data_IF_657060286670
#
_entry.id   IF_657060286670
#
_cell.length_a   1.000
_cell.length_b   1.000
_cell.length_c   1.000
_cell.angle_alpha   90.00
_cell.angle_beta   90.00
_cell.angle_gamma   90.00
#
_symmetry.space_group_name_H-M   'P 1'
#
loop_
_entity.id
_entity.type
_entity.pdbx_description
1 polymer ?
#
# COMPACT_ATOMS: atom_id res chain seq x y z
N UNK A 1 8.97 17.18 -31.65
CA UNK A 1 8.93 17.69 -30.12
C UNK A 1 7.45 17.31 -29.55
N UNK A 2 7.34 16.48 -28.61
CA UNK A 2 6.54 16.64 -27.09
C UNK A 2 6.66 15.01 -26.71
N UNK A 3 7.79 14.26 -26.45
CA UNK A 3 7.63 13.36 -26.15
C UNK A 3 6.31 13.78 -24.63
N UNK A 4 5.81 13.35 -24.22
CA UNK A 4 5.13 13.80 -23.24
C UNK A 4 5.36 12.72 -22.25
N UNK A 5 5.86 12.98 -21.27
CA UNK A 5 6.43 12.28 -20.33
C UNK A 5 5.00 11.91 -19.70
N UNK A 6 5.18 10.37 -19.68
CA UNK A 6 3.96 9.82 -19.27
C UNK A 6 4.75 9.68 -17.57
N UNK A 7 4.98 10.11 -16.67
CA UNK A 7 5.35 10.07 -15.72
C UNK A 7 4.44 8.85 -14.76
N UNK A 8 4.78 8.34 -15.43
CA UNK A 8 4.45 6.80 -14.81
C UNK A 8 4.48 6.88 -13.13
N UNK A 9 3.51 6.99 -12.41
CA UNK A 9 3.56 7.51 -11.24
C UNK A 9 4.03 6.27 -10.01
N UNK A 10 4.99 5.48 -10.49
CA UNK A 10 5.81 4.76 -9.57
C UNK A 10 5.61 5.00 -8.07
N UNK A 11 5.34 4.07 -7.40
CA UNK A 11 4.88 3.98 -6.16
C UNK A 11 6.27 4.14 -5.01
N UNK A 12 6.09 5.46 -4.78
CA UNK A 12 7.44 5.48 -3.90
C UNK A 12 7.63 5.28 -2.53
N UNK A 13 6.41 5.63 -1.86
CA UNK A 13 7.03 4.93 -0.15
C UNK A 13 5.77 3.91 0.03
N UNK A 14 5.89 3.24 0.71
CA UNK A 14 4.95 2.19 1.19
C UNK A 14 5.11 2.27 2.84
N UNK A 15 3.75 2.92 3.44
CA UNK A 15 3.31 3.62 4.88
C UNK A 15 2.84 2.03 5.69
N UNK A 16 3.42 1.54 6.82
CA UNK A 16 3.06 0.70 7.54
C UNK A 16 1.89 1.13 9.06
N UNK A 17 1.19 1.57 9.17
CA UNK A 17 0.57 1.75 10.15
C UNK A 17 0.13 0.40 10.86
N UNK A 18 1.28 0.24 12.00
CA UNK A 18 1.15 -0.53 12.94
C UNK A 18 1.06 -0.17 14.33
N UNK A 19 -0.50 -0.18 14.81
CA UNK A 19 -0.76 0.66 16.12
C UNK A 19 -0.31 -0.29 17.41
N UNK A 20 -0.38 -1.84 16.87
CA UNK A 20 -0.11 -2.60 17.78
C UNK A 20 0.87 -3.45 18.45
N UNK A 21 2.06 -3.55 17.23
CA UNK A 21 3.28 -4.22 17.53
C UNK A 21 3.97 -3.95 18.27
N UNK A 22 4.45 -5.45 19.19
CA UNK A 22 5.15 -6.06 20.36
C UNK A 22 6.32 -6.60 19.12
N UNK A 23 6.23 -6.83 18.06
CA UNK A 23 6.64 -7.26 17.06
C UNK A 23 7.88 -6.93 15.90
N UNK A 24 9.29 -6.59 16.58
CA UNK A 24 9.74 -6.41 15.11
C UNK A 24 10.64 -7.20 14.03
N UNK A 25 10.42 -8.15 14.38
CA UNK A 25 10.84 -9.52 13.79
C UNK A 25 10.11 -9.67 12.51
N UNK A 26 8.74 -10.09 12.86
CA UNK A 26 7.77 -10.07 11.68
C UNK A 26 7.49 -8.52 10.55
N UNK A 27 7.64 -7.52 11.15
CA UNK A 27 8.33 -6.16 10.58
C UNK A 27 9.73 -6.23 9.87
N UNK A 28 10.23 -6.87 10.57
CA UNK A 28 11.71 -6.48 9.79
C UNK A 28 12.19 -7.58 8.41
N UNK A 29 10.94 -9.12 8.45
CA UNK A 29 11.20 -10.21 7.36
C UNK A 29 10.18 -8.97 6.34
N UNK A 30 9.35 -8.58 6.54
CA UNK A 30 8.21 -8.25 5.73
C UNK A 30 9.23 -6.63 4.85
N UNK A 31 9.59 -5.87 5.66
CA UNK A 31 10.69 -5.32 5.11
C UNK A 31 11.47 -5.63 4.05
N UNK A 32 12.19 -6.42 4.45
CA UNK A 32 13.21 -7.11 3.84
C UNK A 32 12.93 -7.54 2.37
N UNK A 33 11.57 -8.48 2.52
CA UNK A 33 11.04 -9.52 1.27
C UNK A 33 10.72 -8.30 0.32
N UNK A 34 10.08 -7.16 0.61
CA UNK A 34 10.02 -5.69 -0.54
C UNK A 34 10.94 -5.20 -1.19
N UNK A 35 12.29 -4.86 -0.03
CA UNK A 35 13.54 -3.93 -0.31
C UNK A 35 14.01 -4.90 -1.61
N UNK A 36 13.76 -6.20 -1.39
CA UNK A 36 14.67 -7.06 -2.67
C UNK A 36 13.78 -7.01 -3.62
N UNK A 37 12.80 -6.64 -3.68
CA UNK A 37 11.87 -6.64 -5.50
C UNK A 37 11.95 -5.56 -5.64
N UNK A 38 11.98 -4.10 -4.82
CA UNK A 38 11.64 -3.04 -5.23
C UNK A 38 12.68 -2.16 -4.50
N UNK A 39 13.78 -2.27 -5.03
CA UNK A 39 14.89 -1.15 -4.52
C UNK A 39 14.44 0.15 -4.31
N UNK A 40 13.80 0.81 -4.70
CA UNK A 40 13.22 2.24 -5.32
C UNK A 40 12.30 2.57 -4.14
N UNK A 41 11.63 1.41 -2.83
CA UNK A 41 10.19 1.90 -2.12
C UNK A 41 11.15 2.07 -1.02
N UNK A 42 10.36 3.44 -0.72
CA UNK A 42 10.64 3.77 0.95
C UNK A 42 9.91 2.74 1.66
N UNK A 43 9.89 2.32 2.92
CA UNK A 43 9.24 1.87 3.75
C UNK A 43 9.30 2.99 5.09
N UNK A 44 8.05 3.24 5.37
CA UNK A 44 8.45 3.86 6.34
C UNK A 44 6.91 3.35 7.30
N UNK A 45 7.10 3.99 8.91
CA UNK A 45 6.19 2.63 9.61
C UNK A 45 5.81 3.77 10.56
N UNK A 46 4.40 3.63 10.97
CA UNK A 46 3.79 4.66 12.21
C UNK A 46 3.25 3.77 13.00
N UNK A 47 2.78 4.45 14.29
CA UNK A 47 2.13 3.47 15.28
C UNK A 47 0.79 4.71 15.93
N UNK A 48 0.68 5.66 15.22
CA UNK A 48 -0.14 6.53 15.54
C UNK A 48 -1.02 7.43 13.99
N UNK A 49 -1.68 7.18 14.20
CA UNK A 49 -2.77 7.62 13.26
C UNK A 49 -2.73 8.37 12.36
N UNK A 50 -2.74 9.77 13.11
CA UNK A 50 -2.73 11.04 12.85
C UNK A 50 -1.46 11.73 12.50
N UNK A 51 -0.11 11.30 12.74
CA UNK A 51 1.31 11.75 12.11
C UNK A 51 0.97 10.55 10.55
N UNK A 52 0.35 9.48 10.37
CA UNK A 52 0.43 8.25 9.05
C UNK A 52 -0.20 9.00 8.54
N UNK A 53 -1.40 9.89 8.52
CA UNK A 53 -1.85 10.29 7.42
C UNK A 53 -1.58 12.10 6.93
N UNK A 54 -1.16 12.53 8.16
CA UNK A 54 -0.65 13.93 7.88
C UNK A 54 0.45 13.60 7.09
N UNK A 55 1.74 12.49 7.10
CA UNK A 55 3.01 12.07 5.94
C UNK A 55 2.39 11.63 4.80
N UNK A 56 1.36 11.10 4.54
CA UNK A 56 0.62 10.88 3.53
C UNK A 56 0.46 12.28 2.91
N UNK A 57 -0.64 12.91 3.26
CA UNK A 57 -1.33 13.92 2.53
C UNK A 57 -0.14 15.24 2.33
N UNK A 58 0.64 15.95 3.32
CA UNK A 58 1.38 16.99 3.38
C UNK A 58 2.00 16.31 2.11
N UNK A 59 2.93 15.28 1.68
CA UNK A 59 4.39 15.07 0.97
C UNK A 59 3.81 15.24 -0.44
N UNK A 60 3.98 16.16 -1.52
CA UNK A 60 3.57 16.66 -2.26
C UNK A 60 4.20 15.64 -3.67
N UNK A 61 3.82 15.17 -4.55
CA UNK A 61 4.70 14.57 -5.59
C UNK A 61 5.01 12.98 -5.29
N UNK A 62 4.95 12.84 -3.90
CA UNK A 62 5.02 11.34 -3.56
C UNK A 62 3.88 10.72 -4.47
N UNK A 63 4.02 9.18 -4.48
CA UNK A 63 3.06 8.34 -4.18
C UNK A 63 2.90 7.40 -2.88
N UNK A 64 1.66 7.26 -2.36
CA UNK A 64 1.65 6.15 -1.22
C UNK A 64 0.95 4.62 -1.45
N UNK A 65 1.51 3.48 -1.02
CA UNK A 65 0.02 2.44 -0.52
C UNK A 65 0.34 2.18 1.18
N UNK A 66 -0.37 2.45 1.63
CA UNK A 66 -0.96 2.06 3.54
C UNK A 66 -0.93 1.07 3.77
N UNK A 67 -0.51 0.29 4.50
CA UNK A 67 -0.76 -1.04 5.02
C UNK A 67 -1.21 -0.79 6.04
N UNK A 68 -2.55 -0.96 7.16
CA UNK A 68 -3.22 -1.53 7.64
C UNK A 68 -3.30 -2.67 8.62
N UNK A 69 -3.24 -2.48 9.89
CA UNK A 69 -3.52 -3.40 10.52
C UNK A 69 -4.52 -3.42 11.66
N UNK A 70 -4.88 -3.98 12.83
CA UNK A 70 -5.50 -4.14 14.30
C UNK A 70 -6.66 -3.41 13.98
N UNK A 71 -7.66 -3.39 15.05
CA UNK A 71 -8.88 -2.86 14.87
C UNK A 71 -9.68 -1.71 14.64
N UNK A 72 -8.88 -0.44 14.30
CA UNK A 72 -9.47 0.63 13.35
C UNK A 72 -9.36 0.79 11.80
N UNK A 73 -9.14 -0.51 11.09
CA UNK A 73 -8.88 -0.35 9.86
C UNK A 73 -10.37 0.45 8.95
N UNK A 74 -11.15 0.15 9.23
CA UNK A 74 -12.61 0.67 8.80
C UNK A 74 -12.81 2.28 8.53
N UNK A 75 -12.15 2.97 9.82
CA UNK A 75 -12.12 3.98 9.96
C UNK A 75 -10.91 5.03 9.30
N UNK A 76 -10.08 4.16 9.22
CA UNK A 76 -8.68 4.96 8.81
C UNK A 76 -9.12 4.83 7.20
N UNK A 77 -9.24 3.94 6.50
CA UNK A 77 -9.98 3.61 4.66
C UNK A 77 -10.41 4.66 4.82
N UNK A 78 -12.14 5.30 5.77
CA UNK A 78 -12.84 6.03 5.57
C UNK A 78 -11.98 7.68 5.78
N UNK A 79 -11.17 7.60 6.61
CA UNK A 79 -10.61 8.87 6.51
C UNK A 79 -9.45 9.46 5.60
N UNK A 80 -8.47 7.85 4.92
CA UNK A 80 -7.78 8.24 3.68
C UNK A 80 -7.84 8.22 2.34
N UNK A 81 -9.39 7.44 2.21
CA UNK A 81 -9.45 6.87 1.02
C UNK A 81 -9.78 8.02 0.16
N UNK A 82 -10.12 9.88 0.56
CA UNK A 82 -9.69 10.67 -0.67
C UNK A 82 -8.31 11.39 -0.72
N UNK A 83 -7.73 10.73 -0.22
CA UNK A 83 -6.12 11.42 -0.28
C UNK A 83 -5.65 11.21 -1.81
N UNK A 84 -5.42 11.85 -2.53
CA UNK A 84 -4.87 11.99 -3.90
C UNK A 84 -3.50 11.24 -4.17
N UNK A 85 -2.54 11.28 -3.25
CA UNK A 85 -1.26 10.67 -3.15
C UNK A 85 -1.31 9.08 -2.91
N UNK A 86 -2.27 8.78 -1.72
CA UNK A 86 -3.19 7.22 -1.68
C UNK A 86 -3.44 6.79 -3.31
N UNK A 87 -2.80 5.96 -3.62
CA UNK A 87 -2.86 4.88 -4.70
C UNK A 87 -3.47 3.88 -4.46
N UNK A 88 -3.10 2.94 -3.30
CA UNK A 88 -3.42 1.41 -2.86
C UNK A 88 -3.42 1.63 -1.02
N UNK A 89 -4.19 0.39 -0.77
CA UNK A 89 -4.19 0.24 0.77
C UNK A 89 -4.12 -1.39 0.84
N UNK A 90 -3.55 -2.01 1.52
CA UNK A 90 -3.50 -2.96 1.79
C UNK A 90 -3.75 -3.55 3.02
N UNK A 91 -4.22 -4.71 3.41
CA UNK A 91 -5.34 -4.80 5.26
C UNK A 91 -4.90 -6.34 5.15
N UNK A 92 -3.67 -6.12 6.36
CA UNK A 92 -3.78 -7.18 7.30
C UNK A 92 -4.49 -7.80 8.32
N UNK A 93 -5.06 -8.58 8.36
CA UNK A 93 -5.91 -8.91 8.98
C UNK A 93 -6.47 -10.42 9.31
N UNK A 94 -6.54 -10.44 10.65
CA UNK A 94 -6.86 -11.92 11.42
C UNK A 94 -8.15 -12.75 10.73
N UNK A 95 -7.79 -13.98 10.61
CA UNK A 95 -9.03 -14.67 9.55
C UNK A 95 -10.30 -14.55 9.68
N UNK A 96 -10.39 -14.63 11.46
CA UNK A 96 -11.87 -14.19 12.16
C UNK A 96 -12.48 -12.83 11.25
N UNK A 97 -12.02 -12.25 11.00
CA UNK A 97 -12.12 -10.56 10.21
C UNK A 97 -12.05 -10.20 9.10
N UNK A 98 -11.49 -11.49 8.41
CA UNK A 98 -11.74 -11.53 6.83
C UNK A 98 -13.02 -10.83 6.16
N UNK A 99 -13.99 -11.58 6.56
CA UNK A 99 -15.20 -11.48 5.89
C UNK A 99 -16.06 -10.52 6.45
N UNK A 100 -15.78 -10.00 7.18
CA UNK A 100 -16.41 -8.42 7.67
C UNK A 100 -15.51 -7.84 7.24
N UNK A 101 -14.15 -7.67 6.88
CA UNK A 101 -13.51 -6.45 6.34
C UNK A 101 -14.27 -6.43 4.51
N UNK A 102 -14.13 -7.58 4.32
CA UNK A 102 -14.24 -7.80 2.79
C UNK A 102 -16.01 -7.20 2.19
N UNK A 103 -16.71 -7.29 3.41
CA UNK A 103 -18.21 -6.66 3.24
C UNK A 103 -18.21 -5.35 2.70
N UNK A 104 -17.20 -3.96 3.63
CA UNK A 104 -17.35 -2.45 3.35
C UNK A 104 -16.13 -2.37 2.54
N UNK A 105 -15.59 -3.29 2.57
CA UNK A 105 -13.82 -3.10 1.55
C UNK A 105 -14.31 -2.79 0.31
N UNK A 106 -15.56 -3.58 -0.08
CA UNK A 106 -16.03 -3.48 -1.94
C UNK A 106 -16.12 -2.09 -2.33
N UNK A 107 -16.68 -1.19 -1.25
CA UNK A 107 -16.80 0.07 -1.35
C UNK A 107 -15.52 0.94 -1.53
N UNK A 108 -14.64 0.92 -1.63
CA UNK A 108 -13.46 1.61 -1.96
C UNK A 108 -12.21 0.65 -2.48
N UNK A 109 -12.34 1.35 -3.83
CA UNK A 109 -11.44 0.76 -5.26
C UNK A 109 -9.74 1.13 -4.70
N UNK A 110 -9.67 1.68 -3.54
CA UNK A 110 -8.12 1.74 -3.43
C UNK A 110 -7.79 0.57 -2.56
N UNK A 111 -8.43 -0.26 -2.01
CA UNK A 111 -8.23 -1.12 -1.16
C UNK A 111 -8.14 -2.72 -2.59
N UNK A 112 -6.34 -2.97 -2.16
CA UNK A 112 -5.96 -3.86 -3.07
C UNK A 112 -5.51 -5.25 -3.12
N UNK A 113 -6.00 -5.55 -1.62
CA UNK A 113 -5.72 -6.81 -0.94
C UNK A 113 -5.83 -6.80 0.24
N UNK A 114 -6.08 -8.16 0.68
CA UNK A 114 -6.26 -8.36 2.47
C UNK A 114 -4.87 -9.87 2.11
N UNK A 115 -4.33 -10.10 3.51
CA UNK A 115 -4.22 -11.33 3.96
C UNK A 115 -4.03 -11.03 5.39
N UNK A 116 -3.58 -12.77 5.83
CA UNK A 116 -3.82 -12.91 7.21
C UNK A 116 -2.00 -12.77 8.05
N UNK A 117 -1.18 -13.01 7.62
CA UNK A 117 0.39 -12.97 7.87
C UNK A 117 0.98 -11.60 6.92
N UNK A 118 1.36 -11.30 7.26
CA UNK A 118 3.08 -9.89 6.75
C UNK A 118 3.25 -10.92 5.51
N UNK A 119 3.97 -12.00 5.68
CA UNK A 119 4.37 -12.53 4.54
C UNK A 119 3.79 -12.76 3.70
N UNK A 120 2.21 -13.05 3.35
CA UNK A 120 1.28 -12.92 2.18
C UNK A 120 0.92 -12.21 2.02
N UNK A 121 0.75 -10.75 2.68
CA UNK A 121 0.70 -9.84 2.59
C UNK A 121 2.11 -9.12 1.51
N UNK A 122 3.16 -9.26 1.86
CA UNK A 122 3.81 -8.84 0.91
C UNK A 122 3.91 -9.25 -0.25
N UNK A 123 3.76 -11.22 -0.19
CA UNK A 123 3.24 -11.73 -1.43
C UNK A 123 2.30 -10.40 -2.14
N UNK A 124 1.37 -10.15 -1.36
CA UNK A 124 0.34 -9.70 -2.75
C UNK A 124 0.46 -8.57 -3.03
N UNK A 125 0.83 -7.49 -2.55
CA UNK A 125 1.76 -6.08 -2.46
C UNK A 125 2.85 -6.22 -3.79
N UNK A 126 3.98 -7.35 -3.50
CA UNK A 126 4.80 -7.68 -5.02
C UNK A 126 3.86 -8.31 -6.19
N UNK A 127 2.73 -9.02 -6.17
CA UNK A 127 1.91 -9.25 -7.21
C UNK A 127 1.41 -8.58 -8.07
N UNK A 128 1.01 -7.45 -7.05
CA UNK A 128 0.42 -6.31 -7.33
C UNK A 128 0.93 -5.11 -8.35
N UNK A 129 2.32 -4.89 -7.60
CA UNK A 129 3.39 -4.08 -8.55
C UNK A 129 4.08 -4.39 -9.86
N UNK A 130 4.54 -5.97 -9.48
CA UNK A 130 4.51 -6.39 -10.72
C UNK A 130 3.21 -6.65 -12.14
N UNK A 131 2.25 -6.76 -11.90
CA UNK A 131 1.22 -6.21 -12.44
C UNK A 131 0.98 -4.66 -13.07
N UNK A 132 1.03 -4.32 -12.03
CA UNK A 132 1.08 -2.55 -12.76
C UNK A 132 2.59 -2.41 -13.48
N UNK A 133 3.70 -2.48 -13.04
CA UNK A 133 4.85 -2.50 -13.91
C UNK A 133 4.25 -3.14 -15.47
N UNK A 134 3.96 -4.17 -15.34
CA UNK A 134 3.94 -5.23 -17.11
C UNK A 134 3.04 -3.91 -17.70
N UNK A 135 1.63 -3.91 -16.67
CA UNK A 135 0.54 -3.21 -17.41
C UNK A 135 1.32 -1.72 -18.29
N UNK A 136 2.02 -1.14 -17.34
CA UNK A 136 2.46 0.19 -18.00
C UNK A 136 3.38 0.14 -19.43
N UNK A 137 4.80 -0.99 -19.25
CA UNK A 137 5.32 -1.14 -20.18
C UNK A 137 4.64 -2.01 -21.36
N UNK A 138 3.50 -2.82 -21.56
CA UNK A 138 1.80 -2.95 -21.78
C UNK A 138 1.91 -1.52 -22.62
N UNK A 139 1.67 -0.56 -21.84
CA UNK A 139 1.16 0.52 -22.76
C UNK A 139 1.84 1.26 -23.79
N UNK A 140 2.99 1.26 -23.48
CA UNK A 140 4.10 1.79 -23.70
C UNK A 140 4.49 1.52 -25.25
N UNK A 141 4.36 -0.38 -25.20
CA UNK A 141 4.76 -0.70 -26.20
C UNK A 141 3.68 -0.69 -27.43
N UNK A 142 2.10 -0.79 -27.05
CA UNK A 142 1.20 -0.45 -27.89
C UNK A 142 0.99 1.14 -28.74
N UNK A 143 1.78 2.03 -27.96
CA UNK A 143 1.18 3.66 -28.89
C UNK A 143 2.53 3.43 -30.01
N UNK A 144 3.60 2.94 -30.45
CA UNK A 144 4.58 2.57 -31.53
C UNK A 144 3.44 1.66 -32.69
#
# INVERSE_FOLDING_TARGET
MNASHISTLKLNTLVWLNVNSNSSESNYRFAQILKSAHSHLELETYDDIDKCIDYISECQGRTFALILNGQSIQYIVQCAHDISQLKSIYIECALENVARHQLWSKDYEKIKGFATTPHDLANVIMNNLMKENQYQESLLHSQH
#
